data_IF_495975416435
#
_entry.id   IF_495975416435
#
_cell.length_a   1.000
_cell.length_b   1.000
_cell.length_c   1.000
_cell.angle_alpha   90.00
_cell.angle_beta   90.00
_cell.angle_gamma   90.00
#
_symmetry.space_group_name_H-M   'P 1'
#
loop_
_entity.id
_entity.type
_entity.pdbx_description
1 polymer ?
#
# COMPACT_ATOMS: atom_id res chain seq x y z
N UNK A 1 12.84 23.49 14.93
CA UNK A 1 13.91 22.84 14.89
C UNK A 1 13.87 21.56 14.56
N UNK A 2 14.77 20.78 13.93
CA UNK A 2 14.79 19.60 13.44
C UNK A 2 14.87 18.83 14.12
N UNK A 3 14.25 17.83 13.62
CA UNK A 3 13.83 16.21 14.24
C UNK A 3 15.01 15.55 14.59
N UNK A 4 15.67 15.04 15.80
CA UNK A 4 16.39 13.97 15.94
C UNK A 4 15.99 12.48 15.70
N UNK A 5 16.76 11.53 15.84
CA UNK A 5 16.48 10.00 15.76
C UNK A 5 15.76 9.95 17.07
N UNK A 6 16.45 10.41 18.20
CA UNK A 6 15.84 10.56 19.29
C UNK A 6 14.25 10.62 19.90
N UNK A 7 14.23 11.84 19.15
CA UNK A 7 12.57 12.37 18.86
C UNK A 7 11.82 11.64 18.56
N UNK A 8 12.22 10.50 16.98
CA UNK A 8 11.35 10.06 16.18
C UNK A 8 11.30 8.94 17.07
N UNK A 9 12.17 8.07 17.58
CA UNK A 9 12.11 6.74 19.21
C UNK A 9 11.39 7.44 19.72
N UNK A 10 10.80 8.72 20.15
CA UNK A 10 9.65 8.52 21.79
C UNK A 10 8.97 8.95 20.67
N UNK A 11 8.70 9.30 19.61
CA UNK A 11 7.27 9.37 19.13
C UNK A 11 6.83 8.22 18.87
N UNK A 12 7.40 7.31 18.39
CA UNK A 12 7.01 6.28 17.88
C UNK A 12 6.44 5.51 19.07
N UNK A 13 7.46 5.30 20.07
CA UNK A 13 6.82 5.01 21.39
C UNK A 13 5.54 5.25 22.09
N UNK A 14 5.46 6.76 22.19
CA UNK A 14 5.26 7.58 22.41
C UNK A 14 3.05 6.92 21.32
N UNK A 15 3.14 7.42 20.30
CA UNK A 15 1.49 6.68 19.56
C UNK A 15 1.85 5.01 19.51
N UNK A 16 2.85 4.56 20.93
CA UNK A 16 2.29 3.10 21.15
C UNK A 16 2.58 2.19 20.23
N UNK A 17 3.47 2.37 19.07
CA UNK A 17 4.37 1.27 18.05
C UNK A 17 5.21 -0.11 19.00
N UNK A 18 4.58 -1.45 19.10
CA UNK A 18 5.16 -2.38 20.21
C UNK A 18 6.56 -2.35 19.46
N UNK A 19 7.62 -2.68 20.33
CA UNK A 19 9.00 -3.38 20.73
C UNK A 19 8.60 -4.80 19.47
N UNK A 20 9.66 -5.33 18.45
CA UNK A 20 9.31 -6.33 17.97
C UNK A 20 8.59 -6.19 16.52
N UNK A 21 7.44 -5.36 16.27
CA UNK A 21 6.36 -5.51 15.42
C UNK A 21 6.58 -5.59 14.38
N UNK A 22 5.92 -6.40 13.48
CA UNK A 22 6.02 -6.25 12.07
C UNK A 22 5.23 -5.31 11.33
N UNK A 23 5.19 -4.20 10.53
CA UNK A 23 5.03 -2.59 10.59
C UNK A 23 5.15 -2.33 9.05
N UNK A 24 3.71 -2.00 8.26
CA UNK A 24 3.53 -1.81 7.16
C UNK A 24 3.91 -0.08 7.12
N UNK A 25 4.83 0.44 6.34
CA UNK A 25 4.54 2.11 6.29
C UNK A 25 4.14 2.60 5.10
N UNK A 26 3.55 3.87 5.65
CA UNK A 26 3.24 4.90 4.69
C UNK A 26 3.84 6.20 4.65
N UNK A 27 4.39 7.03 4.05
CA UNK A 27 5.19 8.20 4.89
C UNK A 27 5.50 9.29 4.06
N UNK A 28 5.36 10.62 4.24
CA UNK A 28 5.41 11.57 3.86
C UNK A 28 6.41 12.39 4.40
N UNK A 29 7.84 12.58 3.95
CA UNK A 29 9.05 13.12 4.34
C UNK A 29 8.62 14.65 4.94
N UNK A 30 7.98 15.42 4.07
CA UNK A 30 7.85 16.63 3.98
C UNK A 30 7.06 16.83 5.24
N UNK A 31 5.81 15.91 5.48
CA UNK A 31 5.00 16.34 6.97
C UNK A 31 5.79 16.33 8.38
N UNK A 32 6.75 15.78 8.43
CA UNK A 32 7.80 15.84 9.20
C UNK A 32 8.13 17.37 9.84
N UNK A 33 8.00 18.13 8.76
CA UNK A 33 9.30 18.85 8.96
C UNK A 33 10.74 18.78 8.58
N UNK A 34 11.53 19.67 9.08
CA UNK A 34 13.11 19.64 9.73
C UNK A 34 13.38 17.90 9.84
N UNK A 35 14.12 16.99 9.27
CA UNK A 35 14.51 15.81 9.93
C UNK A 35 15.66 15.75 9.44
N UNK A 36 16.88 15.68 10.53
CA UNK A 36 18.13 15.59 10.76
C UNK A 36 18.45 14.10 10.13
N UNK A 37 19.54 14.31 8.18
CA UNK A 37 19.89 12.98 8.32
C UNK A 37 18.24 12.88 7.02
N UNK A 38 17.39 13.78 7.05
CA UNK A 38 16.58 13.29 6.37
C UNK A 38 15.71 11.91 6.52
N UNK A 39 15.64 10.91 5.53
CA UNK A 39 14.49 9.92 5.42
C UNK A 39 15.33 8.52 6.26
N UNK A 40 16.51 8.61 5.97
CA UNK A 40 17.44 7.53 6.45
C UNK A 40 17.25 7.50 7.96
N UNK A 41 17.22 8.85 8.77
CA UNK A 41 17.14 8.86 9.66
C UNK A 41 15.67 8.20 10.31
N UNK A 42 14.37 8.35 9.85
CA UNK A 42 13.41 8.34 9.92
C UNK A 42 13.14 6.40 9.73
N UNK A 43 14.17 5.88 8.86
CA UNK A 43 13.89 4.07 8.97
C UNK A 43 15.08 4.00 10.09
N UNK A 44 16.22 4.45 9.84
CA UNK A 44 17.36 4.32 11.48
C UNK A 44 16.11 4.31 13.00
N UNK A 45 15.49 5.34 13.34
CA UNK A 45 14.89 5.59 14.73
C UNK A 45 13.48 4.06 14.26
N UNK A 46 12.91 4.02 13.20
CA UNK A 46 12.08 2.99 12.97
C UNK A 46 12.39 1.90 13.55
N UNK A 47 13.79 1.21 13.10
CA UNK A 47 14.02 -0.14 13.19
C UNK A 47 14.77 0.18 14.57
N UNK A 48 15.56 0.96 14.94
CA UNK A 48 16.06 1.16 16.32
C UNK A 48 15.17 0.86 17.20
N UNK A 49 13.50 1.36 17.30
CA UNK A 49 12.36 1.18 18.07
C UNK A 49 12.06 -0.25 18.35
N UNK A 50 11.89 -0.86 16.82
CA UNK A 50 11.43 -1.55 17.09
C UNK A 50 12.33 -3.01 17.44
N UNK A 51 13.36 -2.70 17.50
CA UNK A 51 14.74 -3.69 17.64
C UNK A 51 14.84 -4.54 16.62
N UNK A 52 16.20 -6.06 17.33
CA UNK A 52 16.11 -6.91 16.08
C UNK A 52 15.36 -8.20 16.06
N UNK A 53 14.18 -7.73 16.58
CA UNK A 53 12.85 -8.91 16.15
C UNK A 53 11.90 -8.32 15.31
N UNK A 54 12.13 -6.48 15.36
CA UNK A 54 10.98 -5.83 14.31
C UNK A 54 11.29 -5.79 12.75
N UNK A 55 9.92 -5.92 12.27
CA UNK A 55 10.58 -6.46 10.82
C UNK A 55 9.60 -4.87 9.73
N UNK A 56 10.58 -4.11 9.26
CA UNK A 56 9.60 -2.61 8.52
C UNK A 56 8.98 -3.40 6.93
N UNK A 57 8.18 -2.94 6.57
CA UNK A 57 7.71 -2.68 5.21
C UNK A 57 7.32 -2.08 4.40
N UNK A 58 7.44 -1.88 3.14
CA UNK A 58 7.08 -0.73 2.60
C UNK A 58 6.38 -1.03 1.51
N UNK A 59 5.09 -0.41 0.76
CA UNK A 59 5.40 -0.45 -0.47
C UNK A 59 6.13 0.24 -1.68
N UNK A 60 6.00 -0.70 -2.45
CA UNK A 60 7.54 -0.73 -3.50
C UNK A 60 7.40 -0.44 -4.78
N UNK A 61 5.46 0.19 -5.21
CA UNK A 61 4.83 0.02 -6.44
C UNK A 61 5.50 0.80 -7.67
N UNK A 62 5.45 0.16 -8.94
CA UNK A 62 6.02 0.73 -10.14
C UNK A 62 5.01 0.61 -11.00
N UNK A 63 3.91 0.90 -10.63
CA UNK A 63 2.64 1.20 -11.90
C UNK A 63 2.60 1.94 -12.55
N UNK A 64 4.01 3.44 -12.29
CA UNK A 64 4.24 4.54 -13.29
C UNK A 64 5.14 3.73 -14.13
N UNK A 65 6.05 2.86 -13.84
CA UNK A 65 7.16 2.70 -14.87
C UNK A 65 6.88 1.88 -15.75
N UNK A 66 5.63 0.51 -14.88
CA UNK A 66 5.48 -0.88 -15.63
C UNK A 66 3.94 -1.08 -15.97
N UNK A 67 3.52 -0.15 -16.94
CA UNK A 67 2.20 -0.11 -17.13
C UNK A 67 2.06 0.18 -18.71
N UNK A 68 1.03 -0.15 -19.12
CA UNK A 68 0.52 -0.21 -20.64
C UNK A 68 0.25 1.44 -21.01
N UNK A 69 1.24 2.05 -21.53
CA UNK A 69 1.06 3.57 -21.83
C UNK A 69 0.11 3.63 -22.71
N UNK A 70 -0.83 2.71 -23.58
CA UNK A 70 -1.57 3.05 -24.30
C UNK A 70 -3.14 1.99 -23.91
N UNK A 71 -3.54 1.94 -22.86
CA UNK A 71 -4.61 0.99 -22.79
C UNK A 71 -5.71 1.13 -23.83
N UNK A 72 -6.24 -0.12 -24.40
CA UNK A 72 -7.38 0.20 -25.27
C UNK A 72 -6.82 0.43 -26.69
N UNK A 73 -5.57 0.49 -26.47
CA UNK A 73 -5.23 0.46 -27.90
C UNK A 73 -4.74 -1.10 -28.44
N UNK A 74 -4.64 -1.23 -30.02
CA UNK A 74 -4.71 -2.58 -30.58
C UNK A 74 -3.10 -2.68 -30.57
N UNK A 75 -2.97 -4.21 -31.34
CA UNK A 75 -1.56 -4.85 -31.08
C UNK A 75 -0.67 -3.81 -31.87
N UNK A 76 -0.98 -3.28 -32.53
CA UNK A 76 0.23 -1.86 -33.19
C UNK A 76 0.52 -1.33 -32.51
N UNK A 77 0.31 -0.78 -31.14
CA UNK A 77 1.00 0.61 -30.01
C UNK A 77 2.13 -0.36 -29.74
N UNK A 78 2.89 0.79 -29.61
CA UNK A 78 4.40 0.83 -29.48
C UNK A 78 4.34 0.35 -27.78
N UNK A 79 5.04 -0.44 -27.49
CA UNK A 79 4.95 -0.80 -25.73
C UNK A 79 6.55 -1.63 -25.58
N UNK A 80 7.39 -1.39 -26.55
CA UNK A 80 8.87 -1.47 -26.56
C UNK A 80 9.31 -1.20 -25.43
N UNK A 81 8.99 0.20 -25.29
CA UNK A 81 9.98 0.99 -24.35
C UNK A 81 10.02 1.11 -22.82
N UNK A 82 8.55 0.58 -22.07
CA UNK A 82 7.82 -0.30 -20.92
C UNK A 82 9.19 -1.14 -20.27
N UNK A 83 9.86 -0.92 -19.29
CA UNK A 83 10.66 -1.75 -19.22
C UNK A 83 9.55 -3.31 -17.93
N UNK A 84 10.92 -4.13 -17.70
CA UNK A 84 10.71 -5.65 -17.54
C UNK A 84 10.81 -5.38 -16.08
N UNK A 85 9.64 -5.11 -15.07
CA UNK A 85 9.79 -5.52 -13.32
C UNK A 85 11.37 -6.12 -12.87
N UNK A 86 11.85 -5.61 -12.39
CA UNK A 86 13.51 -6.47 -11.48
C UNK A 86 13.34 -5.61 -10.35
N UNK A 87 14.34 -6.51 -8.91
CA UNK A 87 14.14 -5.54 -7.79
C UNK A 87 14.71 -4.87 -7.42
N UNK A 88 15.61 -4.37 -8.19
CA UNK A 88 16.59 -3.16 -8.01
C UNK A 88 15.72 -1.50 -9.44
N UNK A 89 14.66 -2.10 -9.57
CA UNK A 89 13.37 -0.89 -10.42
C UNK A 89 13.22 -0.35 -9.56
N UNK A 90 13.42 1.21 -9.47
CA UNK A 90 13.16 2.31 -8.73
C UNK A 90 11.44 2.66 -8.60
N UNK A 91 11.08 3.64 -7.47
CA UNK A 91 9.71 3.75 -7.33
C UNK A 91 9.51 4.86 -6.91
N UNK A 92 8.13 5.85 -7.16
CA UNK A 92 7.82 6.77 -6.84
C UNK A 92 7.17 6.71 -5.83
N UNK A 93 7.04 6.45 -4.97
CA UNK A 93 5.90 5.91 -3.55
C UNK A 93 6.11 6.78 -2.74
N UNK A 94 7.75 7.74 -3.18
CA UNK A 94 8.01 8.72 -1.65
C UNK A 94 9.49 8.15 -1.50
N UNK A 95 10.13 8.81 -0.13
CA UNK A 95 11.59 8.94 -0.05
C UNK A 95 11.79 7.54 0.80
N UNK A 96 10.38 6.88 1.54
CA UNK A 96 10.63 6.11 2.65
C UNK A 96 10.68 4.72 2.11
N UNK A 97 9.93 4.40 0.93
CA UNK A 97 10.51 3.19 0.11
C UNK A 97 12.00 3.20 -0.44
N UNK A 98 11.72 4.14 -1.25
CA UNK A 98 13.67 4.65 -1.56
C UNK A 98 14.45 4.39 -0.52
N UNK A 99 14.37 4.95 0.37
CA UNK A 99 15.29 4.50 1.43
C UNK A 99 15.70 3.13 1.73
N UNK A 100 14.52 2.57 2.04
CA UNK A 100 14.52 0.93 2.35
C UNK A 100 14.65 -0.16 1.14
N UNK A 101 15.17 0.13 -0.55
CA UNK A 101 15.43 -0.35 -1.37
C UNK A 101 17.23 0.00 -1.52
N UNK A 102 17.66 0.83 -0.87
CA UNK A 102 18.68 0.92 -0.67
C UNK A 102 19.75 0.18 0.08
N UNK A 103 18.92 -0.55 1.05
CA UNK A 103 19.18 -1.52 2.24
C UNK A 103 19.62 -2.75 1.47
N UNK A 104 20.98 -3.11 1.21
CA UNK A 104 21.36 -4.63 0.87
C UNK A 104 20.82 -5.54 1.57
N UNK A 105 20.16 -5.09 2.48
CA UNK A 105 19.46 -6.94 3.29
C UNK A 105 18.26 -7.15 3.37
N UNK A 106 17.87 -5.76 2.64
CA UNK A 106 16.30 -5.52 1.80
C UNK A 106 15.70 -6.76 0.96
N UNK A 107 14.42 -7.32 1.39
CA UNK A 107 13.92 -7.70 0.35
C UNK A 107 12.62 -7.37 -0.47
N UNK A 108 12.25 -7.87 -1.36
CA UNK A 108 11.41 -7.30 -2.50
C UNK A 108 10.48 -8.05 -3.06
N UNK A 109 9.32 -8.15 -3.14
CA UNK A 109 8.32 -9.42 -3.91
C UNK A 109 8.02 -8.65 -5.30
N UNK A 110 8.09 -9.66 -6.32
CA UNK A 110 7.95 -9.83 -7.32
C UNK A 110 6.87 -9.25 -8.37
N UNK A 111 5.83 -8.48 -7.86
CA UNK A 111 5.07 -8.25 -8.67
C UNK A 111 5.30 -6.93 -9.82
N UNK A 112 5.27 -7.18 -10.64
CA UNK A 112 5.85 -6.51 -11.77
C UNK A 112 5.18 -4.54 -11.44
N UNK A 113 3.99 -4.12 -10.45
CA UNK A 113 3.24 -2.88 -11.00
C UNK A 113 3.36 -2.46 -8.88
N UNK A 114 3.02 -4.06 -8.26
CA UNK A 114 2.12 -3.50 -6.58
C UNK A 114 3.39 -4.20 -5.49
N UNK A 115 4.74 -4.27 -5.79
CA UNK A 115 5.81 -4.91 -5.44
C UNK A 115 5.59 -4.11 -3.56
N UNK A 116 5.74 -5.53 -2.69
CA UNK A 116 6.58 -4.28 -1.25
C UNK A 116 7.96 -4.82 -1.38
N UNK A 117 8.78 -3.70 -0.25
CA UNK A 117 10.01 -4.08 0.22
C UNK A 117 9.90 -4.14 1.83
N UNK A 118 10.54 -5.39 2.26
CA UNK A 118 10.52 -5.97 3.52
C UNK A 118 12.04 -6.00 3.79
N UNK A 119 12.36 -5.29 5.20
CA UNK A 119 13.63 -5.57 6.17
C UNK A 119 13.62 -5.60 7.39
N UNK A 120 13.89 -7.30 7.92
CA UNK A 120 13.36 -7.29 9.27
C UNK A 120 13.50 -9.50 9.29
N UNK A 121 13.54 -9.95 10.24
CA UNK A 121 13.14 -11.38 10.38
C UNK A 121 12.19 -12.17 9.70
N UNK A 122 11.40 -11.57 9.34
CA UNK A 122 9.71 -11.99 8.66
C UNK A 122 10.24 -11.29 7.05
N UNK A 123 10.87 -10.72 6.62
CA UNK A 123 11.20 -10.03 5.11
C UNK A 123 10.72 -11.29 4.21
N UNK A 124 11.57 -12.51 4.35
CA UNK A 124 11.22 -13.40 3.24
C UNK A 124 10.07 -13.98 3.06
N UNK A 125 9.67 -14.21 4.24
CA UNK A 125 8.22 -15.04 4.24
C UNK A 125 7.23 -14.20 3.67
N UNK A 126 7.15 -12.38 4.15
CA UNK A 126 6.28 -11.31 3.52
C UNK A 126 6.32 -11.30 2.50
N UNK A 127 7.52 -11.36 1.26
CA UNK A 127 7.80 -11.32 0.07
C UNK A 127 8.10 -12.74 -0.56
N UNK A 128 7.53 -13.45 0.03
CA UNK A 128 7.95 -14.98 -0.70
C UNK A 128 7.23 -14.80 -1.91
N UNK A 129 5.59 -14.47 -2.02
CA UNK A 129 4.66 -15.08 -2.77
C UNK A 129 4.04 -13.39 -3.06
N UNK A 130 3.48 -13.37 -4.27
CA UNK A 130 2.98 -12.52 -4.93
C UNK A 130 1.62 -12.22 -5.81
N UNK A 131 0.47 -13.07 -6.05
CA UNK A 131 0.04 -13.58 -6.97
C UNK A 131 -0.14 -11.79 -8.27
N UNK A 132 0.01 -12.19 -9.61
CA UNK A 132 -0.58 -11.30 -10.36
C UNK A 132 -1.53 -10.49 -10.68
N UNK A 133 -2.95 -11.72 -10.52
CA UNK A 133 -4.15 -11.33 -10.49
C UNK A 133 -4.31 -10.99 -8.98
N UNK A 134 -5.23 -9.79 -9.03
CA UNK A 134 -5.09 -9.31 -7.01
C UNK A 134 -4.27 -9.14 -6.25
N UNK A 135 -3.28 -8.55 -6.93
CA UNK A 135 -2.01 -8.19 -6.20
C UNK A 135 -1.78 -8.01 -5.24
N UNK A 136 -2.62 -6.90 -4.42
CA UNK A 136 -2.76 -6.66 -3.02
C UNK A 136 -3.53 -7.33 -2.31
N UNK A 137 -4.86 -8.69 -2.47
CA UNK A 137 -5.52 -9.45 -2.19
C UNK A 137 -4.88 -10.72 -1.77
N UNK A 138 -5.76 -11.49 -1.75
CA UNK A 138 -5.34 -13.39 -0.81
C UNK A 138 -4.04 -13.68 -1.27
N UNK A 139 -3.13 -14.11 -0.72
CA UNK A 139 -2.07 -14.44 -1.23
C UNK A 139 -0.98 -13.85 -1.24
N UNK A 140 -1.14 -12.45 -1.02
CA UNK A 140 -0.30 -11.29 -1.36
C UNK A 140 0.42 -11.06 -0.13
N UNK A 141 1.49 -10.20 -0.16
CA UNK A 141 2.14 -9.60 1.13
C UNK A 141 1.46 -8.72 1.79
N UNK A 142 0.14 -8.10 1.26
CA UNK A 142 -0.77 -7.95 2.50
C UNK A 142 -1.86 -8.62 3.69
N UNK A 143 -1.92 -9.72 2.40
CA UNK A 143 -2.42 -11.36 3.28
C UNK A 143 -1.46 -11.82 4.42
N UNK A 144 -0.05 -11.82 4.27
CA UNK A 144 0.58 -12.54 4.89
C UNK A 144 1.05 -11.79 5.98
N UNK A 145 1.00 -10.00 5.94
CA UNK A 145 0.87 -9.51 7.24
C UNK A 145 -0.05 -9.04 7.71
N UNK A 146 -1.30 -9.28 7.31
CA UNK A 146 -2.57 -9.26 7.80
C UNK A 146 -2.53 -10.42 8.89
N UNK A 147 -2.02 -11.91 8.15
CA UNK A 147 -2.06 -12.98 8.94
C UNK A 147 -1.13 -12.86 10.28
N UNK A 148 -0.06 -12.26 9.87
CA UNK A 148 1.01 -11.85 10.90
C UNK A 148 0.55 -11.06 12.11
N UNK A 149 -1.02 -10.69 11.99
CA UNK A 149 -0.64 -9.71 12.89
C UNK A 149 -0.06 -8.16 13.23
N UNK A 150 -0.31 -7.29 11.65
CA UNK A 150 1.25 -6.51 11.60
C UNK A 150 0.47 -4.97 12.16
N UNK A 151 1.11 -4.33 12.12
CA UNK A 151 0.79 -2.79 12.32
C UNK A 151 0.82 -2.45 11.30
N UNK A 152 0.40 -1.52 10.52
CA UNK A 152 -0.14 -0.30 10.01
C UNK A 152 0.30 1.20 9.96
N UNK A 153 1.34 1.63 10.02
CA UNK A 153 1.66 3.07 10.33
C UNK A 153 1.93 4.31 9.14
N UNK A 154 0.90 5.32 9.34
CA UNK A 154 0.65 6.39 8.36
C UNK A 154 0.98 7.49 8.87
N UNK A 155 2.77 7.92 8.08
CA UNK A 155 3.41 9.35 9.16
C UNK A 155 2.98 10.13 8.04
N UNK A 156 2.47 11.45 8.55
CA UNK A 156 1.68 12.47 7.99
C UNK A 156 1.28 12.12 7.01
N UNK A 157 0.71 11.35 6.75
CA UNK A 157 -0.64 10.73 5.44
C UNK A 157 -1.66 10.55 6.31
N UNK A 158 -3.06 10.28 5.30
CA UNK A 158 -4.26 10.13 5.72
C UNK A 158 -4.57 8.39 4.83
N UNK A 159 -5.72 7.78 5.20
CA UNK A 159 -6.00 6.82 4.87
C UNK A 159 -6.52 6.94 3.37
N UNK A 160 -6.53 7.82 2.62
CA UNK A 160 -6.31 7.99 1.18
C UNK A 160 -4.88 7.51 0.66
N UNK A 161 -3.80 7.12 1.18
CA UNK A 161 -2.65 6.52 1.30
C UNK A 161 -2.56 5.47 1.54
N UNK A 162 -3.61 4.63 2.10
CA UNK A 162 -3.15 3.30 3.28
C UNK A 162 -3.58 2.00 2.02
N UNK A 163 -2.65 1.64 1.72
CA UNK A 163 -3.03 0.72 0.62
C UNK A 163 -3.40 -0.95 1.35
N UNK A 164 -3.45 -1.22 2.76
CA UNK A 164 -4.21 -2.19 2.89
C UNK A 164 -6.02 -1.94 3.11
N UNK A 165 -6.38 -0.38 2.87
CA UNK A 165 -7.85 -0.65 2.02
C UNK A 165 -8.39 -1.23 1.26
N UNK A 166 -7.48 -1.54 0.12
CA UNK A 166 -7.05 -1.98 -1.32
C UNK A 166 -7.10 -3.35 -0.70
N UNK A 167 -6.51 -4.30 0.42
CA UNK A 167 -6.68 -5.54 0.80
C UNK A 167 -7.92 -5.40 1.23
N UNK A 168 -8.77 -5.04 2.43
CA UNK A 168 -10.02 -4.57 2.35
C UNK A 168 -10.81 -5.00 1.56
N UNK A 169 -10.74 -4.16 0.47
CA UNK A 169 -11.82 -4.31 -0.38
C UNK A 169 -11.43 -5.26 -1.13
N UNK A 170 -10.52 -5.89 -1.40
CA UNK A 170 -10.48 -7.45 -2.05
C UNK A 170 -10.44 -8.50 -1.63
N UNK A 171 -11.44 -8.80 -0.23
CA UNK A 171 -12.10 -9.28 0.76
C UNK A 171 -13.48 -9.66 0.46
N UNK A 172 -14.16 -8.28 -0.21
CA UNK A 172 -15.71 -8.32 -0.27
C UNK A 172 -16.22 -8.65 -2.02
N UNK A 173 -17.13 -9.52 -2.22
CA UNK A 173 -17.71 -9.69 -3.42
C UNK A 173 -18.20 -8.79 -4.02
N UNK A 174 -18.41 -7.39 -3.90
CA UNK A 174 -19.03 -6.61 -4.48
C UNK A 174 -17.81 -5.20 -4.65
N UNK A 175 -16.66 -5.95 -4.49
CA UNK A 175 -15.88 -4.92 -5.02
C UNK A 175 -15.48 -4.34 -6.61
N UNK A 176 -14.45 -2.69 -5.92
CA UNK A 176 -14.69 -2.11 -7.51
C UNK A 176 -13.14 -3.13 -8.35
N UNK A 177 -13.63 -2.79 -9.53
CA UNK A 177 -12.75 -3.65 -10.47
C UNK A 177 -12.15 -2.84 -11.49
N UNK A 178 -10.58 -3.45 -11.75
CA UNK A 178 -9.57 -2.59 -12.76
C UNK A 178 -8.91 -4.14 -13.45
N UNK A 179 -8.75 -3.86 -14.59
CA UNK A 179 -7.28 -4.64 -15.23
C UNK A 179 -6.16 -4.04 -15.04
N UNK A 180 -4.96 -5.25 -15.02
CA UNK A 180 -3.21 -4.74 -14.64
C UNK A 180 -3.13 -5.01 -15.97
N UNK A 181 -1.94 -4.04 -16.71
CA UNK A 181 -1.59 -4.40 -17.89
C UNK A 181 -0.03 -4.63 -17.59
N UNK A 182 1.03 -5.47 -18.41
CA UNK A 182 2.58 -5.11 -17.47
C UNK A 182 2.93 -5.88 -18.56
N UNK A 183 4.37 -5.86 -19.04
CA UNK A 183 4.97 -6.20 -19.44
C UNK A 183 5.71 -7.59 -18.60
N UNK A 184 5.31 -8.86 -18.47
CA UNK A 184 6.47 -10.46 -18.39
C UNK A 184 7.28 -11.00 -18.83
N UNK A 185 7.78 -12.04 -17.85
CA UNK A 185 8.84 -13.31 -18.99
C UNK A 185 7.92 -14.24 -18.27
N UNK A 186 7.35 -15.13 -19.53
CA UNK A 186 7.37 -16.23 -19.65
C UNK A 186 8.08 -17.39 -20.38
N UNK A 187 8.80 -18.59 -20.04
CA UNK A 187 9.54 -19.39 -20.47
C UNK A 187 10.63 -18.05 -21.46
N UNK A 188 11.35 -17.46 -20.75
CA UNK A 188 12.30 -16.99 -21.36
C UNK A 188 11.76 -15.34 -22.52
N UNK A 189 10.28 -15.84 -22.37
CA UNK A 189 10.13 -14.70 -24.13
C UNK A 189 8.80 -13.72 -23.21
N UNK A 190 9.57 -12.32 -23.31
CA UNK A 190 8.60 -10.98 -22.83
C UNK A 190 7.13 -10.97 -23.49
N UNK A 191 6.48 -11.16 -22.46
CA UNK A 191 4.81 -11.30 -22.86
C UNK A 191 4.15 -10.07 -21.92
N UNK A 192 3.03 -9.40 -22.82
CA UNK A 192 2.14 -8.69 -22.21
C UNK A 192 1.21 -9.20 -21.48
N UNK A 193 0.78 -9.07 -19.84
CA UNK A 193 0.23 -10.02 -19.02
C UNK A 193 -0.83 -8.72 -18.83
N UNK A 194 -2.54 -9.41 -18.79
CA UNK A 194 -3.69 -8.74 -18.63
C UNK A 194 -4.24 -9.54 -17.12
N UNK A 195 -4.71 -9.02 -16.35
CA UNK A 195 -4.92 -9.73 -15.06
C UNK A 195 -5.68 -8.63 -14.37
N UNK A 196 -7.19 -9.11 -13.89
CA UNK A 196 -7.99 -8.27 -12.93
C UNK A 196 -7.51 -7.81 -11.40
N UNK A 197 -7.60 -6.97 -11.17
CA UNK A 197 -7.72 -6.58 -9.58
C UNK A 197 -8.48 -5.68 -9.30
N UNK A 198 -8.40 -5.13 -7.93
CA UNK A 198 -9.01 -4.32 -6.95
C UNK A 198 -8.94 -3.02 -8.05
N UNK A 199 -10.12 -1.77 -7.59
CA UNK A 199 -9.70 -1.09 -8.71
C UNK A 199 -9.81 0.51 -7.30
N UNK A 200 -9.10 1.51 -8.42
CA UNK A 200 -8.42 2.53 -7.72
C UNK A 200 -9.89 3.17 -6.60
N UNK A 201 -8.88 3.67 -5.62
CA UNK A 201 -10.58 4.41 -4.58
C UNK A 201 -10.36 5.82 -5.50
N UNK A 202 -9.46 6.69 -5.61
CA UNK A 202 -9.55 7.79 -6.15
C UNK A 202 -9.77 8.63 -4.99
N UNK A 203 -9.38 8.33 -3.56
CA UNK A 203 -9.94 9.06 -2.48
C UNK A 203 -11.74 9.15 -1.92
N UNK A 204 -12.37 8.53 -2.83
CA UNK A 204 -13.95 8.22 -2.75
C UNK A 204 -14.55 7.83 -1.24
N UNK A 205 -13.97 6.26 -1.25
CA UNK A 205 -14.50 5.61 0.44
C UNK A 205 -13.34 6.01 1.17
N UNK A 206 -11.90 5.57 1.14
CA UNK A 206 -11.16 4.99 2.14
C UNK A 206 -10.68 6.40 3.01
N UNK A 207 -10.77 7.66 2.83
CA UNK A 207 -10.93 9.15 3.48
C UNK A 207 -11.81 8.82 4.51
N UNK A 208 -12.81 8.34 3.84
CA UNK A 208 -14.35 7.96 5.14
C UNK A 208 -14.40 6.79 5.85
N UNK A 209 -13.81 6.25 5.71
CA UNK A 209 -13.64 4.37 6.23
C UNK A 209 -12.74 4.71 7.35
N UNK A 210 -11.63 5.53 6.77
CA UNK A 210 -10.38 5.94 7.89
C UNK A 210 -11.09 6.41 9.24
N UNK A 211 -11.60 7.87 8.43
CA UNK A 211 -12.51 8.32 9.68
C UNK A 211 -12.70 7.76 10.85
N UNK A 212 -14.34 6.98 10.25
CA UNK A 212 -15.12 6.12 11.13
C UNK A 212 -14.11 5.05 11.89
N UNK A 213 -13.08 4.13 11.46
CA UNK A 213 -12.15 3.52 11.91
C UNK A 213 -11.54 4.55 13.11
N UNK A 214 -10.97 5.90 12.99
CA UNK A 214 -10.68 6.63 13.92
C UNK A 214 -11.79 6.84 15.32
N UNK A 215 -13.11 7.06 14.89
CA UNK A 215 -14.24 7.25 15.58
C UNK A 215 -14.68 6.15 16.69
N UNK A 216 -14.05 5.14 15.67
CA UNK A 216 -14.57 3.59 16.49
C UNK A 216 -12.61 2.98 17.76
N UNK A 217 -12.27 4.07 17.67
CA UNK A 217 -11.27 3.59 18.42
C UNK A 217 -10.20 2.38 18.11
N UNK A 218 -10.23 2.38 16.97
CA UNK A 218 -9.17 1.40 15.75
C UNK A 218 -7.88 2.12 15.75
N UNK A 219 -7.63 3.34 15.84
CA UNK A 219 -6.59 4.12 15.72
C UNK A 219 -5.53 5.04 16.13
N UNK A 220 -4.86 4.37 16.74
CA UNK A 220 -4.35 5.60 17.94
C UNK A 220 -3.69 7.06 16.81
N UNK A 221 -3.99 8.17 17.22
CA UNK A 221 -3.24 9.31 16.74
C UNK A 221 -2.73 9.54 17.43
N UNK A 222 -1.55 10.22 16.81
CA UNK A 222 -0.22 10.93 17.84
C UNK A 222 0.25 11.81 16.26
N UNK A 223 1.31 12.98 17.10
CA UNK A 223 1.70 14.06 15.88
C UNK A 223 3.83 13.40 16.92
N UNK A 224 4.23 13.32 15.32
CA UNK A 224 5.66 13.39 15.56
C UNK A 224 6.49 14.66 14.75
N UNK A 225 7.00 15.43 15.65
CA UNK A 225 7.40 16.80 14.98
C UNK A 225 5.87 17.68 14.23
N UNK A 226 6.50 17.70 13.49
CA UNK A 226 5.01 17.80 12.39
C UNK A 226 3.89 17.14 11.81
N UNK A 227 4.59 15.68 11.77
CA UNK A 227 3.71 15.19 10.85
C UNK A 227 2.23 13.90 12.09
N UNK A 228 1.16 14.17 11.58
CA UNK A 228 0.14 13.51 12.05
C UNK A 228 -0.09 12.06 11.72
N UNK A 229 0.07 11.18 12.78
CA UNK A 229 1.08 9.69 12.65
C UNK A 229 -0.56 9.32 13.12
N UNK A 230 -0.66 8.19 12.16
CA UNK A 230 -1.63 6.55 12.74
C UNK A 230 -0.93 5.95 13.06
N UNK A 231 -1.43 4.62 13.65
CA UNK A 231 -1.42 3.22 14.30
C UNK A 231 -2.54 2.69 14.31
N UNK A 232 -2.33 1.64 13.55
CA UNK A 232 -3.59 0.75 14.22
C UNK A 232 -3.08 -0.79 13.67
N UNK A 233 -3.61 -2.06 14.08
CA UNK A 233 -3.70 -3.44 14.18
C UNK A 233 -4.11 -3.29 12.94
N UNK A 234 -3.88 -4.43 11.68
CA UNK A 234 -4.62 -5.10 10.67
C UNK A 234 -5.44 -5.68 10.68
N UNK A 235 -5.84 -6.58 12.21
CA UNK A 235 -6.75 -7.37 12.18
C UNK A 235 -8.09 -6.58 12.39
N UNK A 236 -8.22 -6.21 13.45
CA UNK A 236 -9.70 -5.24 13.57
C UNK A 236 -9.88 -4.48 12.07
N UNK A 237 -8.64 -3.45 11.92
CA UNK A 237 -8.84 -2.61 11.01
C UNK A 237 -9.23 -3.36 9.86
N UNK A 238 -9.00 -4.38 9.47
CA UNK A 238 -9.35 -5.29 7.88
C UNK A 238 -10.61 -5.57 8.49
N UNK A 239 -11.17 -6.08 9.42
CA UNK A 239 -12.31 -6.27 9.62
C UNK A 239 -13.47 -5.11 9.46
N UNK A 240 -13.59 -4.45 10.36
CA UNK A 240 -14.22 -2.77 9.52
C UNK A 240 -14.23 -2.46 8.63
N UNK A 241 -12.91 -2.20 7.98
CA UNK A 241 -12.86 -1.44 6.43
C UNK A 241 -13.71 -2.68 6.09
N UNK A 242 -13.83 -3.50 5.89
CA UNK A 242 -14.20 -4.46 4.56
C UNK A 242 -15.70 -4.53 4.88
N UNK A 243 -15.91 -4.28 6.35
CA UNK A 243 -17.29 -4.07 6.66
C UNK A 243 -18.14 -3.02 5.91
N UNK A 244 -17.67 -2.20 6.12
CA UNK A 244 -18.03 -0.77 6.12
C UNK A 244 -18.02 -0.80 4.38
N UNK A 245 -16.97 -0.78 3.63
CA UNK A 245 -16.33 -0.73 2.23
C UNK A 245 -17.86 -1.35 1.50
N UNK A 246 -18.18 -2.79 1.97
CA UNK A 246 -19.01 -3.34 1.35
C UNK A 246 -20.42 -2.62 1.95
N UNK A 247 -20.81 -1.81 2.79
CA UNK A 247 -21.87 -1.01 3.01
C UNK A 247 -22.42 -0.03 1.96
N UNK A 248 -20.89 0.48 1.83
CA UNK A 248 -20.90 1.91 1.33
C UNK A 248 -21.04 1.64 -0.22
N UNK A 249 -19.63 0.09 -0.90
CA UNK A 249 -20.59 0.39 -2.30
C UNK A 249 -21.80 -0.38 -2.57
N UNK A 250 -22.19 -0.77 -2.01
CA UNK A 250 -23.64 -1.67 -1.85
C UNK A 250 -24.97 0.09 -2.02
N UNK A 251 -24.39 0.81 -1.40
CA UNK A 251 -25.27 2.30 -1.24
C UNK A 251 -25.07 2.68 -2.89
N UNK A 252 -23.97 2.97 -3.34
CA UNK A 252 -23.77 3.66 -4.95
C UNK A 252 -24.72 2.78 -5.79
N UNK A 253 -24.49 1.62 -5.64
CA UNK A 253 -24.90 0.17 -6.76
C UNK A 253 -26.87 1.01 -6.59
N UNK A 254 -27.39 1.06 -5.81
CA UNK A 254 -28.73 1.97 -5.91
C UNK A 254 -29.38 3.16 -6.25
N UNK A 255 -28.01 4.24 -5.86
CA UNK A 255 -28.19 5.60 -6.57
C UNK A 255 -27.93 5.94 -8.15
N UNK A 256 -27.72 4.48 -8.64
CA UNK A 256 -27.81 5.11 -10.13
C UNK A 256 -29.09 4.34 -10.61
N UNK A 257 -29.87 5.10 -11.07
CA UNK A 257 -31.22 4.44 -11.89
C UNK A 257 -30.15 4.40 -13.28
N UNK A 258 -30.74 3.03 -13.68
CA UNK A 258 -30.81 2.55 -15.48
C UNK A 258 -31.86 3.87 -16.08
N UNK A 259 -31.08 4.50 -16.56
CA UNK A 259 -31.72 5.51 -17.96
C UNK A 259 -31.60 4.34 -18.81
N UNK A 260 -32.73 3.28 -19.12
CA UNK A 260 -32.83 2.60 -20.64
C UNK A 260 -33.20 3.63 -21.24
N UNK A 261 -33.01 3.92 -22.38
CA UNK A 261 -32.93 5.25 -23.68
C UNK A 261 -34.58 4.61 -23.94
N UNK A 262 -35.41 6.04 -23.84
CA UNK A 262 -36.86 6.50 -23.80
C UNK A 262 -37.35 5.53 -25.31
N UNK A 263 -38.26 4.99 -25.30
CA UNK A 263 -38.58 4.37 -26.72
C UNK A 263 -39.05 5.20 -27.57
N UNK A 264 -38.22 5.24 -28.91
CA UNK A 264 -38.97 6.24 -29.61
C UNK A 264 -39.93 5.91 -30.59
N UNK A 265 -41.50 6.19 -29.96
CA UNK A 265 -42.48 6.26 -30.64
C UNK A 265 -42.65 6.48 -32.39
N UNK A 266 -43.25 6.09 -32.61
CA UNK A 266 -43.44 5.63 -34.18
C UNK A 266 -43.90 6.98 -34.95
#
# INVERSE_FOLDING_TARGET
MSLSENDLCAGFEALGLPVGATVIVHASLSAFGRVEGGVATVLGALREHLGPQGTVVVPAFTGDAVRDPHPGAGADADRSGVPLFHDQLPTLMGAMPTALLADPQRLRSSHPQASVAALGPLARDITARQPLAYAVGRGSPFDRLHELGAHILLLGVGHNRNSFLHYAESLISNHRRKLRRFPYVVDGERVWVEVPDVGDDNGRHFPGVGAEAEDAGLVRVGVIGAAECRLMESRPFIEFAARRLRERLAAEGRETPRRGPAPVSS
#
